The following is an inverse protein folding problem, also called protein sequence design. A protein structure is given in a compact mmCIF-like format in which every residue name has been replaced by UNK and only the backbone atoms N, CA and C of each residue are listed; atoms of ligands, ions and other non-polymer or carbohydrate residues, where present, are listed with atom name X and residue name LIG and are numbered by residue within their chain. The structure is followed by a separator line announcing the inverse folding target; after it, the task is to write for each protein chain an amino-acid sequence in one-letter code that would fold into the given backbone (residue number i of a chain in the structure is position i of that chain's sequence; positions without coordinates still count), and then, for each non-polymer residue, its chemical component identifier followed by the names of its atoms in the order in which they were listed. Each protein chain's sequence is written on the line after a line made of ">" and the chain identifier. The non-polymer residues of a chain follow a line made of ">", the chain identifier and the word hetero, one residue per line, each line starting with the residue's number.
data_IF_055992421047
#
_entry.id   IF_055992421047
#
_cell.length_a   1.000
_cell.length_b   1.000
_cell.length_c   1.000
_cell.angle_alpha   90.00
_cell.angle_beta   90.00
_cell.angle_gamma   90.00
#
_symmetry.space_group_name_H-M   'P 1'
#
loop_
_entity.id
_entity.type
_entity.pdbx_description
1 polymer ?
#
# COMPACT_ATOMS: atom_id res chain seq x y z
N UNK A 1 -4.92 -6.87 11.04
CA UNK A 1 -3.20 -6.88 10.54
C UNK A 1 -2.98 -6.04 9.76
N UNK A 2 -1.12 -5.97 9.04
CA UNK A 2 -0.83 -5.16 8.37
C UNK A 2 -0.90 -3.97 8.26
N UNK A 3 -1.10 -3.28 9.07
CA UNK A 3 -1.36 -1.81 9.44
C UNK A 3 0.25 -0.96 9.15
N UNK A 4 0.77 -0.57 8.45
CA UNK A 4 1.46 0.67 7.98
C UNK A 4 1.27 1.43 8.71
N UNK A 5 2.73 2.10 9.66
CA UNK A 5 2.69 2.96 10.67
C UNK A 5 1.76 2.56 12.07
N UNK A 6 1.25 1.50 12.06
CA UNK A 6 0.18 1.24 13.11
C UNK A 6 0.71 1.46 14.53
N UNK A 7 1.53 0.79 15.00
CA UNK A 7 2.33 0.94 16.23
C UNK A 7 2.80 2.36 16.72
N UNK A 8 2.99 3.05 15.63
CA UNK A 8 3.54 4.58 16.26
C UNK A 8 2.90 5.74 15.55
N UNK A 9 1.72 5.07 14.58
CA UNK A 9 0.81 6.30 14.01
C UNK A 9 -0.04 7.19 15.34
N UNK A 10 0.02 8.25 15.45
CA UNK A 10 -0.81 8.91 16.32
C UNK A 10 -2.24 9.11 16.02
N UNK A 11 -2.23 9.12 14.45
CA UNK A 11 -4.30 8.44 14.33
C UNK A 11 -4.00 7.31 13.15
N UNK A 12 -4.93 6.68 13.11
CA UNK A 12 -5.45 5.68 12.53
C UNK A 12 -6.55 5.80 11.32
N UNK A 13 -6.85 5.50 10.44
CA UNK A 13 -8.29 5.93 9.79
C UNK A 13 -8.68 4.33 9.88
N UNK A 14 -9.82 4.24 10.21
CA UNK A 14 -10.28 2.63 10.43
C UNK A 14 -12.03 2.65 9.57
N UNK A 15 -11.58 1.55 8.47
CA UNK A 15 -12.74 1.21 7.75
C UNK A 15 -13.73 -0.05 8.87
N UNK A 16 -14.71 0.33 9.20
CA UNK A 16 -15.68 -0.36 10.04
C UNK A 16 -16.98 -0.35 9.22
N UNK A 17 -17.34 -1.95 9.37
CA UNK A 17 -18.82 -2.00 8.68
C UNK A 17 -19.81 -1.55 9.77
N UNK A 18 -20.60 -0.46 9.61
CA UNK A 18 -22.10 0.12 10.47
C UNK A 18 -23.06 -0.27 10.19
N UNK A 19 -23.40 -1.45 9.23
CA UNK A 19 -24.36 -1.71 8.45
C UNK A 19 -23.84 -3.00 7.50
N UNK A 20 -24.91 -4.02 8.58
CA UNK A 20 -24.13 -5.66 8.11
C UNK A 20 -24.41 -6.28 6.86
N UNK A 21 -26.24 -6.08 6.67
CA UNK A 21 -26.86 -6.44 5.61
C UNK A 21 -26.27 -5.79 4.53
N UNK A 22 -25.79 -4.50 4.55
CA UNK A 22 -25.09 -4.27 2.94
C UNK A 22 -23.56 -4.74 2.59
N UNK A 23 -22.68 -5.00 3.77
CA UNK A 23 -22.11 -5.79 3.40
C UNK A 23 -20.80 -4.79 3.05
N UNK A 24 -19.82 -4.85 2.16
CA UNK A 24 -18.79 -4.36 2.03
C UNK A 24 -19.66 -2.46 1.26
N UNK A 25 -20.82 -2.50 1.11
CA UNK A 25 -21.37 -1.44 0.62
C UNK A 25 -21.90 -0.30 2.13
N UNK A 26 -22.21 -0.89 3.32
CA UNK A 26 -22.75 -0.56 4.69
C UNK A 26 -21.11 -0.39 5.26
N UNK A 27 -20.11 0.06 4.86
CA UNK A 27 -18.57 0.47 5.48
C UNK A 27 -18.48 2.21 5.41
N UNK A 28 -18.56 1.97 6.54
CA UNK A 28 -17.69 3.93 7.02
C UNK A 28 -16.23 3.73 7.68
N UNK A 29 -15.85 5.07 7.18
CA UNK A 29 -14.18 5.58 7.96
C UNK A 29 -14.36 6.16 9.16
N UNK A 30 -13.58 5.70 9.95
CA UNK A 30 -13.68 6.62 11.34
C UNK A 30 -11.70 7.40 11.42
N UNK A 31 -11.84 8.20 12.20
CA UNK A 31 -10.46 8.57 12.33
C UNK A 31 -10.45 8.39 13.83
N UNK A 32 -9.26 7.40 14.30
CA UNK A 32 -9.17 6.76 15.87
C UNK A 32 -8.01 7.78 16.19
N UNK A 33 -7.62 8.55 17.18
CA UNK A 33 -6.56 9.03 17.82
C UNK A 33 -6.23 7.71 18.17
N UNK A 34 -4.65 8.19 17.75
CA UNK A 34 -3.90 6.96 19.11
C UNK A 34 -3.83 6.97 20.75
N UNK A 35 -3.23 6.18 21.18
CA UNK A 35 -3.77 5.63 22.83
C UNK A 35 -5.54 5.91 22.93
N UNK A 36 -6.36 6.00 22.18
CA UNK A 36 -7.66 5.53 22.30
C UNK A 36 -7.78 4.07 23.14
N UNK A 37 -8.65 4.40 24.32
CA UNK A 37 -8.94 3.18 25.06
C UNK A 37 -8.87 2.16 24.26
N UNK A 38 -9.06 0.94 24.80
CA UNK A 38 -9.41 0.12 23.71
C UNK A 38 -8.46 -0.23 22.32
N UNK A 39 -7.56 0.09 21.64
CA UNK A 39 -6.93 0.31 20.61
C UNK A 39 -5.34 -0.31 20.92
N UNK A 40 -5.06 -1.40 20.80
CA UNK A 40 -3.81 -1.95 21.39
C UNK A 40 -2.66 -2.45 19.95
N UNK A 41 -1.72 -2.27 20.31
CA UNK A 41 -0.57 -3.00 19.66
C UNK A 41 -0.13 -4.13 20.29
N UNK A 42 -0.66 -5.17 19.20
CA UNK A 42 -0.56 -6.12 19.43
C UNK A 42 0.72 -6.96 19.25
N UNK A 43 1.40 -6.27 18.02
CA UNK A 43 2.79 -7.06 17.62
C UNK A 43 2.81 -5.66 16.90
N UNK A 44 4.76 -5.48 16.51
CA UNK A 44 5.29 -5.10 15.43
C UNK A 44 5.95 -6.21 14.42
N UNK A 45 5.17 -6.58 13.32
CA UNK A 45 5.06 -7.35 12.61
C UNK A 45 7.15 -7.79 11.77
N UNK A 46 7.60 -8.72 12.09
CA UNK A 46 8.85 -9.11 11.55
C UNK A 46 8.75 -9.13 9.67
N UNK A 47 9.56 -8.28 8.88
CA UNK A 47 9.24 -8.77 7.76
C UNK A 47 10.86 -9.17 7.14
N UNK A 48 10.93 -9.66 5.83
CA UNK A 48 12.38 -9.65 5.33
C UNK A 48 12.53 -8.64 4.62
N UNK A 49 11.93 -7.89 4.20
CA UNK A 49 12.39 -6.20 3.61
C UNK A 49 11.75 -5.32 4.32
N UNK A 50 11.34 -4.07 3.29
CA UNK A 50 10.69 -2.76 4.27
C UNK A 50 11.07 -2.87 5.32
N UNK A 51 12.13 -3.24 6.26
CA UNK A 51 12.03 -3.12 7.61
C UNK A 51 11.53 -1.90 8.18
N UNK A 52 12.46 -0.48 7.66
CA UNK A 52 12.25 0.49 8.11
C UNK A 52 10.94 1.19 8.39
N UNK A 53 10.30 0.22 7.17
CA UNK A 53 8.77 0.74 7.42
C UNK A 53 8.01 -0.04 8.55
N UNK A 54 7.61 0.89 9.83
CA UNK A 54 6.84 0.28 10.94
C UNK A 54 5.23 -0.57 10.43
N UNK A 55 5.38 -1.85 10.70
CA UNK A 55 3.99 -2.02 10.17
C UNK A 55 3.48 -3.26 11.82
N UNK A 56 2.34 -3.01 11.77
CA UNK A 56 1.79 -3.36 12.95
C UNK A 56 0.45 -4.47 12.77
N UNK A 57 0.14 -5.23 14.02
CA UNK A 57 -1.01 -5.89 14.39
C UNK A 57 -1.52 -4.84 15.25
N UNK A 58 -2.82 -4.75 14.69
CA UNK A 58 -3.56 -4.11 16.28
C UNK A 58 -5.12 -4.53 16.41
N UNK A 59 -5.41 -4.38 17.53
CA UNK A 59 -6.57 -5.16 18.15
C UNK A 59 -7.24 -3.52 18.31
N UNK A 60 -8.86 -3.53 18.08
CA UNK A 60 -9.81 -2.62 18.93
C UNK A 60 -11.00 -3.42 19.45
N UNK A 61 -10.38 -3.12 20.59
CA UNK A 61 -11.72 -3.79 22.00
C UNK A 61 -12.61 -2.54 22.77
N UNK A 62 -13.79 -2.32 22.05
CA UNK A 62 -14.64 -1.86 22.61
C UNK A 62 -14.46 -0.25 22.73
N UNK A 63 -13.26 0.33 21.68
CA UNK A 63 -12.92 1.44 21.16
C UNK A 63 -14.29 2.64 21.16
N UNK A 64 -14.17 3.56 21.86
CA UNK A 64 -15.32 4.81 21.92
C UNK A 64 -14.16 5.86 21.16
N UNK A 65 -15.16 6.88 20.42
CA UNK A 65 -15.12 7.93 19.81
C UNK A 65 -15.86 8.79 19.38
N UNK A 66 -15.94 9.88 19.39
CA UNK A 66 -17.13 10.98 19.30
C UNK A 66 -17.64 10.77 17.93
N UNK A 67 -18.61 11.15 17.47
CA UNK A 67 -19.58 11.21 16.36
C UNK A 67 -18.69 12.12 15.27
N UNK A 68 -17.97 13.31 15.69
CA UNK A 68 -17.50 13.75 14.69
C UNK A 68 -15.99 13.59 14.03
N UNK A 69 -15.63 12.33 14.89
CA UNK A 69 -15.05 11.59 14.24
C UNK A 69 -15.03 10.35 12.83
N UNK A 70 -16.54 10.35 12.64
CA UNK A 70 -16.92 9.67 11.14
C UNK A 70 -16.58 10.71 10.19
N UNK A 71 -15.61 10.20 9.11
CA UNK A 71 -15.36 10.79 7.95
C UNK A 71 -16.06 10.78 7.11
N UNK A 72 -16.35 11.95 6.51
CA UNK A 72 -17.48 12.56 5.77
C UNK A 72 -18.82 12.71 6.61
N UNK A 73 -18.84 12.75 8.15
CA UNK A 73 -20.18 12.94 8.49
C UNK A 73 -21.08 11.88 8.15
N UNK A 74 -22.68 12.38 8.87
CA UNK A 74 -23.35 11.73 9.59
C UNK A 74 -24.75 11.16 8.41
N UNK A 75 -24.66 12.67 7.91
CA UNK A 75 -26.04 13.21 6.45
C UNK A 75 -25.13 12.32 5.66
N UNK A 76 -23.75 12.91 4.80
CA UNK A 76 -23.02 11.80 3.54
C UNK A 76 -23.04 10.42 3.78
N UNK A 77 -23.05 9.56 4.91
CA UNK A 77 -22.99 8.53 5.53
C UNK A 77 -24.64 7.64 5.23
N UNK A 78 -25.90 8.51 5.87
CA UNK A 78 -26.89 8.37 5.64
C UNK A 78 -27.53 8.08 4.38
N UNK A 79 -27.00 9.18 3.29
CA UNK A 79 -27.12 9.28 2.27
C UNK A 79 -26.89 8.12 1.28
N UNK A 80 -25.62 7.90 1.21
CA UNK A 80 -24.69 6.77 0.95
C UNK A 80 -25.16 5.55 1.59
N UNK A 81 -25.58 5.13 2.45
CA UNK A 81 -26.42 3.81 2.93
C UNK A 81 -27.70 3.68 2.68
N UNK A 82 -28.67 5.02 2.76
CA UNK A 82 -29.99 4.43 1.49
C UNK A 82 -29.82 4.28 0.32
N UNK A 83 -28.95 4.99 -0.39
CA UNK A 83 -28.46 4.84 -2.07
C UNK A 83 -27.84 3.39 -2.27
N UNK A 84 -27.26 2.73 -1.65
CA UNK A 84 -26.86 1.23 -1.34
C UNK A 84 -28.07 0.23 -1.17
N UNK A 85 -28.62 0.72 -0.13
CA UNK A 85 -30.01 -0.08 -0.12
C UNK A 85 -30.79 -0.66 -1.57
N UNK A 86 -31.17 1.22 -1.89
CA UNK A 86 -31.96 0.86 -3.45
C UNK A 86 -31.25 0.29 -4.32
N UNK A 87 -29.30 -0.09 -4.25
CA UNK A 87 -28.81 -0.33 -5.51
C UNK A 87 -28.77 -2.03 -5.01
N UNK A 88 -28.58 -2.24 -3.50
CA UNK A 88 -29.20 -4.07 -4.02
C UNK A 88 -30.50 -4.34 -4.17
N UNK A 89 -31.28 -3.91 -4.21
CA UNK A 89 -32.70 -3.97 -4.60
C UNK A 89 -33.04 -4.06 -6.43
N UNK A 90 -32.09 -3.40 -6.71
CA UNK A 90 -31.63 -3.25 -8.24
C UNK A 90 -30.81 -3.58 -8.70
N UNK A 91 -29.58 -4.45 -7.98
CA UNK A 91 -28.56 -5.09 -8.60
C UNK A 91 -27.78 -4.51 -9.33
N UNK A 92 -27.28 -3.60 -9.02
CA UNK A 92 -26.53 -2.84 -9.31
C UNK A 92 -24.75 -3.07 -8.71
N UNK A 93 -23.55 -2.69 -9.59
CA UNK A 93 -22.56 -2.79 -8.90
C UNK A 93 -22.03 -1.42 -8.16
N UNK A 94 -21.47 -1.60 -7.18
CA UNK A 94 -21.36 -0.01 -6.59
C UNK A 94 -19.79 -0.33 -5.83
N UNK A 95 -19.15 0.55 -6.25
CA UNK A 95 -17.74 0.87 -5.86
C UNK A 95 -17.49 1.05 -3.63
N UNK A 96 -16.20 -0.03 -3.45
CA UNK A 96 -15.62 0.42 -2.29
C UNK A 96 -15.36 1.79 -1.80
N UNK A 97 -15.50 2.66 -0.22
CA UNK A 97 -14.94 3.91 -0.41
C UNK A 97 -13.69 3.86 0.04
N UNK A 98 -13.15 2.59 0.31
CA UNK A 98 -11.63 2.35 0.64
C UNK A 98 -10.85 2.09 -0.91
N UNK A 99 -11.44 1.85 -1.85
CA UNK A 99 -10.77 1.53 -3.21
C UNK A 99 -10.40 2.68 -3.64
N UNK A 100 -11.01 3.91 -3.79
CA UNK A 100 -10.32 5.52 -4.15
C UNK A 100 -9.19 5.92 -3.65
N UNK A 101 -8.95 5.73 -2.38
CA UNK A 101 -7.63 5.99 -1.69
C UNK A 101 -6.61 4.66 -2.29
N UNK A 102 -7.12 3.11 -2.64
CA UNK A 102 -6.15 2.23 -2.86
C UNK A 102 -5.54 3.18 -4.63
N UNK A 103 -6.72 3.20 -5.18
CA UNK A 103 -6.34 4.49 -6.79
C UNK A 103 -5.25 4.98 -6.82
N UNK A 104 -5.58 5.96 -5.78
CA UNK A 104 -4.24 6.71 -5.94
C UNK A 104 -2.81 6.44 -5.17
N UNK A 105 -2.50 5.56 -4.70
CA UNK A 105 -2.02 4.96 -3.72
C UNK A 105 -0.80 4.30 -5.04
N UNK A 106 -1.60 3.47 -5.31
CA UNK A 106 -1.01 2.37 -6.63
C UNK A 106 0.29 3.37 -7.53
N UNK A 107 0.21 4.04 -7.94
CA UNK A 107 0.87 5.06 -9.00
C UNK A 107 2.20 5.32 -8.29
N UNK A 108 2.36 5.48 -6.97
CA UNK A 108 3.36 5.70 -5.84
C UNK A 108 3.96 4.67 -5.88
N UNK A 109 3.42 3.27 -5.73
CA UNK A 109 4.06 2.28 -5.11
C UNK A 109 5.15 2.03 -6.25
N UNK A 110 4.46 2.02 -7.55
CA UNK A 110 5.02 1.90 -9.02
C UNK A 110 6.04 2.86 -9.20
N UNK A 111 6.33 3.89 -8.90
CA UNK A 111 7.15 5.23 -8.93
C UNK A 111 8.44 4.13 -7.92
N UNK A 112 8.26 4.16 -6.93
CA UNK A 112 9.22 4.04 -5.67
C UNK A 112 9.72 2.20 -6.64
N UNK A 113 9.13 1.06 -7.05
CA UNK A 113 9.46 -0.04 -7.18
C UNK A 113 10.83 0.41 -8.77
N UNK A 114 9.99 1.47 -9.06
CA UNK A 114 10.92 1.27 -10.75
C UNK A 114 12.70 2.21 -10.07
N UNK A 115 12.17 3.06 -9.17
CA UNK A 115 13.44 3.41 -8.90
C UNK A 115 14.59 2.63 -8.25
N UNK A 116 13.66 1.82 -7.00
CA UNK A 116 14.45 0.68 -6.74
C UNK A 116 15.22 -0.62 -7.86
N UNK A 117 14.21 -0.36 -8.73
CA UNK A 117 15.03 -1.56 -9.90
C UNK A 117 15.96 -0.47 -10.56
N UNK A 118 16.36 0.58 -10.80
CA UNK A 118 17.05 1.47 -11.48
C UNK A 118 18.51 1.63 -10.48
N UNK A 119 18.31 1.57 -9.64
CA UNK A 119 19.17 1.87 -8.28
C UNK A 119 20.12 0.37 -8.54
N UNK A 120 19.63 -0.74 -8.70
CA UNK A 120 19.33 -1.97 -8.30
C UNK A 120 20.84 -2.42 -9.71
N UNK A 121 19.96 -2.17 -10.94
CA UNK A 121 20.65 -1.84 -12.36
C UNK A 121 21.68 -1.62 -12.26
N UNK A 122 22.08 -0.24 -11.83
CA UNK A 122 23.19 0.82 -12.13
C UNK A 122 24.22 0.15 -11.33
N UNK A 123 24.11 -0.13 -9.53
CA UNK A 123 24.89 -0.92 -8.83
C UNK A 123 25.41 -2.19 -9.53
N UNK A 124 24.65 -3.25 -9.86
CA UNK A 124 24.91 -4.41 -10.31
C UNK A 124 25.90 -4.36 -11.78
N UNK A 125 25.70 -3.60 -12.92
CA UNK A 125 26.60 -3.22 -13.96
C UNK A 125 28.17 -2.54 -13.39
N UNK A 126 28.01 -1.96 -12.29
CA UNK A 126 29.08 -1.10 -11.84
C UNK A 126 30.24 -2.05 -11.46
N UNK A 127 28.91 -3.25 -10.76
CA UNK A 127 30.08 -4.38 -9.79
C UNK A 127 30.65 -5.36 -10.59
N UNK A 128 30.06 -5.67 -11.81
CA UNK A 128 29.81 -6.80 -12.97
C UNK A 128 31.29 -5.86 -13.67
N UNK A 129 31.33 -4.70 -13.92
CA UNK A 129 32.88 -4.54 -14.45
C UNK A 129 33.23 -4.36 -13.84
N UNK A 130 33.56 -3.98 -12.44
CA UNK A 130 35.01 -4.15 -12.01
C UNK A 130 35.66 -5.81 -11.18
N UNK A 131 34.98 -6.49 -11.01
CA UNK A 131 34.44 -7.58 -9.99
C UNK A 131 35.69 -9.20 -11.49
N UNK A 132 36.53 -8.77 -11.09
CA UNK A 132 37.54 -10.16 -11.99
C UNK A 132 37.33 -11.38 -11.30
N UNK A 133 37.25 -12.32 -12.60
CA UNK A 133 37.01 -13.76 -12.14
C UNK A 133 37.02 -14.40 -13.68
N UNK A 134 37.75 -15.92 -13.54
CA UNK A 134 38.32 -16.28 -14.36
C UNK A 134 39.40 -15.87 -15.27
N UNK A 135 39.89 -14.56 -15.06
CA UNK A 135 40.94 -13.88 -15.60
C UNK A 135 40.37 -12.68 -16.27
N UNK A 136 39.10 -12.74 -16.46
CA UNK A 136 38.87 -10.91 -16.82
C UNK A 136 36.98 -10.63 -16.05
N UNK A 137 37.17 -9.54 -16.06
CA UNK A 137 35.76 -8.73 -15.75
C UNK A 137 35.03 -9.65 -16.05
N UNK A 138 33.56 -9.76 -14.89
CA UNK A 138 32.36 -10.87 -15.00
C UNK A 138 31.11 -10.56 -15.85
N UNK A 139 31.59 -9.22 -16.59
CA UNK A 139 30.58 -8.56 -17.36
C UNK A 139 30.89 -9.50 -18.43
N UNK A 140 31.63 -9.85 -18.73
CA UNK A 140 32.39 -10.67 -20.03
C UNK A 140 32.01 -11.83 -20.77
N UNK A 141 31.06 -12.43 -19.52
CA UNK A 141 30.31 -13.56 -18.97
C UNK A 141 28.88 -13.66 -19.66
N UNK A 142 28.31 -14.09 -20.66
CA UNK A 142 27.18 -13.68 -21.77
C UNK A 142 26.12 -14.39 -20.67
N UNK A 143 26.44 -15.09 -19.39
CA UNK A 143 24.93 -15.26 -18.47
C UNK A 143 25.04 -14.24 -17.45
N UNK A 144 26.10 -13.49 -17.87
CA UNK A 144 25.67 -11.90 -16.72
C UNK A 144 25.11 -11.00 -17.91
N UNK A 145 26.15 -10.75 -18.72
CA UNK A 145 25.91 -9.86 -19.21
C UNK A 145 23.99 -9.56 -20.39
N UNK A 146 23.65 -10.79 -20.61
CA UNK A 146 22.39 -10.58 -20.97
C UNK A 146 21.50 -9.96 -19.88
N UNK A 147 21.82 -9.87 -19.07
CA UNK A 147 20.52 -9.97 -17.82
C UNK A 147 20.64 -8.33 -17.58
N UNK A 148 21.67 -7.61 -17.29
CA UNK A 148 22.16 -6.29 -17.53
C UNK A 148 21.82 -5.62 -18.63
N UNK A 149 21.74 -5.77 -20.10
CA UNK A 149 21.78 -5.54 -21.24
C UNK A 149 20.25 -5.05 -21.78
N UNK A 150 19.52 -6.03 -20.64
CA UNK A 150 17.99 -5.96 -21.52
C UNK A 150 17.15 -5.28 -20.82
N UNK A 151 17.62 -4.14 -19.68
CA UNK A 151 17.16 -3.24 -18.87
C UNK A 151 18.08 -1.93 -18.91
N UNK A 152 17.83 -0.51 -19.31
CA UNK A 152 16.35 -0.16 -19.76
C UNK A 152 16.46 -0.55 -21.38
N UNK A 153 14.83 -0.95 -21.98
CA UNK A 153 14.72 -1.21 -22.87
C UNK A 153 15.57 0.30 -23.84
N UNK A 154 16.07 0.03 -24.73
CA UNK A 154 17.01 0.68 -25.75
C UNK A 154 15.78 1.93 -25.86
N UNK A 155 15.82 2.90 -25.58
CA UNK A 155 15.61 4.56 -25.86
C UNK A 155 16.43 4.30 -27.13
N UNK A 156 15.62 4.21 -28.29
CA UNK A 156 16.38 4.66 -29.84
C UNK A 156 17.72 5.11 -29.51
N UNK A 157 18.82 4.89 -30.02
CA UNK A 157 19.84 5.36 -30.07
C UNK A 157 19.48 6.74 -30.96
N UNK A 158 20.67 8.21 -30.26
CA UNK A 158 19.87 9.33 -31.07
C UNK A 158 21.25 9.44 -32.42
N UNK A 159 20.69 9.28 -33.62
CA UNK A 159 21.53 9.42 -34.85
C UNK A 159 22.29 8.46 -35.28
N UNK A 160 21.91 7.39 -36.11
CA UNK A 160 22.47 7.44 -37.64
C UNK A 160 21.13 7.68 -38.83
#
# INVERSE_FOLDING_TARGET
>A
MWIGNGGIANVHVVNAVVDEELGHRGQALFIVPGATPGLELVRKLDKLGCRASHTAELRLTDVRIPAANLLGGAEKLEHKLAKAREVIAGGAKSGSAALGTFEQTRPMVAAQALGIARAALEYMTEYANRREAFGAPIIDNQGISFRSRTWPPSSTPPDC
#
